data_IF_431632890509
#
_entry.id   IF_431632890509
#
_cell.length_a   1.000
_cell.length_b   1.000
_cell.length_c   1.000
_cell.angle_alpha   90.00
_cell.angle_beta   90.00
_cell.angle_gamma   90.00
#
_symmetry.space_group_name_H-M   'P 1'
#
loop_
_entity.id
_entity.type
_entity.pdbx_description
1 polymer ?
#
# COMPACT_ATOMS: atom_id res chain seq x y z
N UNK A 1 12.15 8.18 -6.38
CA UNK A 1 11.10 8.92 -7.66
C UNK A 1 10.55 9.48 -6.40
N UNK A 2 9.27 10.36 -7.18
CA UNK A 2 8.06 10.64 -5.94
C UNK A 2 6.98 10.44 -7.04
N UNK A 3 6.11 9.41 -6.07
CA UNK A 3 4.82 8.66 -6.88
C UNK A 3 3.99 9.56 -5.87
N UNK A 4 3.18 10.14 -6.83
CA UNK A 4 1.40 10.99 -6.20
C UNK A 4 0.53 9.72 -6.60
N UNK A 5 -0.58 9.63 -5.88
CA UNK A 5 -1.40 9.05 -5.45
C UNK A 5 -2.92 9.07 -4.86
N UNK A 6 -3.97 8.91 -4.26
CA UNK A 6 -4.77 8.97 -3.68
C UNK A 6 -5.21 7.71 -2.94
N UNK A 7 -5.10 7.88 -1.33
CA UNK A 7 -5.47 6.96 -0.33
C UNK A 7 -6.46 7.20 0.34
N UNK A 8 -7.52 6.33 0.21
CA UNK A 8 -8.95 6.61 1.21
C UNK A 8 -9.15 8.00 1.04
N UNK A 9 -9.30 9.00 -0.22
CA UNK A 9 -10.24 10.18 -0.59
C UNK A 9 -8.85 10.94 -0.32
N UNK A 10 -8.00 11.09 0.31
CA UNK A 10 -6.65 11.66 0.75
C UNK A 10 -5.22 11.49 -0.66
N UNK A 11 -4.99 12.60 -0.98
CA UNK A 11 -4.10 12.36 -1.90
C UNK A 11 -2.44 12.47 -1.02
N UNK A 12 -1.55 11.73 -1.22
CA UNK A 12 -0.24 11.16 -1.00
C UNK A 12 1.16 11.36 -2.25
N UNK A 13 1.81 11.93 -1.61
CA UNK A 13 3.03 11.72 -2.43
C UNK A 13 4.23 11.07 -1.77
N UNK A 14 4.67 10.17 -2.07
CA UNK A 14 5.96 8.91 -1.53
C UNK A 14 6.63 9.52 -2.40
N UNK A 15 8.23 9.39 -1.20
CA UNK A 15 9.34 9.34 -1.84
C UNK A 15 10.60 8.27 -1.47
N UNK A 16 9.51 7.13 -1.90
CA UNK A 16 10.16 5.82 -1.96
C UNK A 16 10.87 5.06 -2.79
N UNK A 17 12.24 4.25 -2.98
CA UNK A 17 12.07 3.38 -4.18
C UNK A 17 11.54 3.11 -5.18
N UNK A 18 11.20 2.61 -6.36
CA UNK A 18 9.85 1.95 -6.92
C UNK A 18 9.95 0.78 -6.71
N UNK A 19 10.68 -0.11 -6.49
CA UNK A 19 10.45 -1.38 -6.02
C UNK A 19 10.25 -1.41 -4.59
N UNK A 20 9.66 -0.45 -3.35
CA UNK A 20 9.42 -0.88 -2.52
C UNK A 20 7.68 -1.32 -2.32
N UNK A 21 7.41 -1.90 -1.85
CA UNK A 21 5.93 -2.93 -1.95
C UNK A 21 4.74 -1.78 -1.56
N UNK A 22 4.15 -1.53 -1.77
CA UNK A 22 2.72 -1.06 -1.26
C UNK A 22 2.22 -1.14 -0.23
N UNK A 23 2.50 -2.48 0.61
CA UNK A 23 2.25 -3.12 1.65
C UNK A 23 2.95 -2.17 2.70
N UNK A 24 4.30 -2.10 2.34
CA UNK A 24 5.28 -1.28 3.52
C UNK A 24 5.10 0.97 3.06
N UNK A 25 5.03 0.74 1.90
CA UNK A 25 4.69 2.44 2.10
C UNK A 25 3.69 2.35 2.40
N UNK A 26 2.26 1.45 2.45
CA UNK A 26 0.57 2.01 3.52
C UNK A 26 1.29 2.15 5.06
N UNK A 27 1.84 0.94 5.83
CA UNK A 27 2.21 0.59 6.62
C UNK A 27 3.33 1.89 7.62
N UNK A 28 4.35 1.61 6.47
CA UNK A 28 5.74 2.53 7.77
C UNK A 28 5.41 3.65 7.01
N UNK A 29 5.26 3.83 5.72
CA UNK A 29 5.86 5.67 5.11
C UNK A 29 4.34 6.56 5.40
N UNK A 30 3.06 5.97 5.24
CA UNK A 30 1.86 6.30 5.75
C UNK A 30 1.48 6.49 6.70
N UNK A 31 1.47 5.18 7.94
CA UNK A 31 1.09 4.90 8.63
C UNK A 31 -0.19 4.07 9.11
N UNK A 32 -0.77 3.65 7.67
CA UNK A 32 -1.93 3.43 7.61
C UNK A 32 -1.78 1.40 8.47
N UNK A 33 -1.85 1.15 9.12
CA UNK A 33 -1.70 0.33 9.97
C UNK A 33 -2.59 -1.09 9.91
N UNK A 34 -3.85 -0.76 8.47
CA UNK A 34 -5.05 -1.69 8.72
C UNK A 34 -4.78 -3.02 7.90
N UNK A 35 -3.88 -2.56 6.74
CA UNK A 35 -3.47 -3.64 5.79
C UNK A 35 -2.08 -4.00 6.65
N UNK A 36 -2.10 -5.89 6.52
CA UNK A 36 -1.12 -6.49 7.29
C UNK A 36 -0.34 -7.73 6.35
N UNK A 37 1.34 -7.79 7.18
CA UNK A 37 1.62 -8.60 6.36
C UNK A 37 1.18 -10.04 7.32
N UNK A 38 0.60 -10.58 6.10
CA UNK A 38 0.43 -11.92 6.97
C UNK A 38 1.08 -13.10 6.18
N UNK A 39 1.01 -13.54 5.46
CA UNK A 39 2.07 -14.68 4.24
C UNK A 39 3.09 -14.40 3.91
N UNK A 40 3.23 -12.82 2.58
CA UNK A 40 4.23 -12.77 1.60
C UNK A 40 4.14 -13.83 0.77
N UNK A 41 3.43 -14.42 0.02
CA UNK A 41 3.36 -15.68 -0.35
C UNK A 41 1.67 -15.61 -1.17
N UNK A 42 0.90 -14.37 -1.32
CA UNK A 42 -0.15 -13.78 -1.68
C UNK A 42 -1.54 -15.03 -1.86
N UNK A 43 -1.88 -15.73 -0.29
CA UNK A 43 -2.51 -16.92 -0.23
C UNK A 43 -3.76 -16.15 1.04
N UNK A 44 -3.25 -15.38 1.52
CA UNK A 44 -3.76 -15.34 3.06
C UNK A 44 -4.87 -13.98 3.05
N UNK A 45 -4.65 -12.73 1.66
CA UNK A 45 -5.61 -12.11 1.31
C UNK A 45 -5.51 -10.92 2.34
N UNK A 46 -4.64 -10.74 3.52
CA UNK A 46 -4.09 -10.10 4.83
C UNK A 46 -3.55 -8.41 4.46
N UNK A 47 -3.29 -8.34 3.48
CA UNK A 47 -2.66 -6.85 2.23
C UNK A 47 -3.08 -6.49 1.38
N UNK A 48 -4.37 -7.20 1.40
CA UNK A 48 -5.68 -6.73 0.26
C UNK A 48 -5.88 -5.43 0.65
N UNK A 49 -5.72 -4.95 -0.82
CA UNK A 49 -6.25 -3.37 -0.78
C UNK A 49 -7.41 -2.99 -2.12
N UNK A 50 -8.66 -2.04 -2.15
CA UNK A 50 -8.71 -1.58 -3.23
C UNK A 50 -8.21 -0.93 -3.76
N UNK A 51 -7.52 -0.74 -5.49
CA UNK A 51 -6.43 -0.28 -6.29
C UNK A 51 -7.77 0.55 -7.05
N UNK A 52 -8.30 1.26 -7.39
CA UNK A 52 -8.99 1.71 -8.23
C UNK A 52 -10.56 1.21 -8.38
N UNK A 53 -10.73 0.68 -7.07
CA UNK A 53 -12.08 -0.12 -6.81
C UNK A 53 -12.13 -1.52 -7.29
N UNK A 54 -10.20 -2.54 -7.66
CA UNK A 54 -10.64 -3.58 -7.83
C UNK A 54 -9.65 -4.30 -6.89
N UNK A 55 -9.63 -5.39 -6.03
CA UNK A 55 -9.20 -5.85 -4.99
C UNK A 55 -7.47 -6.15 -5.68
N UNK A 56 -6.32 -5.81 -4.63
CA UNK A 56 -5.25 -6.38 -5.01
C UNK A 56 -4.75 -7.18 -4.39
#
# INVERSE_FOLDING_TARGET
MTTAFEVNGAAADVADPPDTPLLDVLRNTLGLMGTRYGCGLEQCGSCMVLLDGVPV
#
